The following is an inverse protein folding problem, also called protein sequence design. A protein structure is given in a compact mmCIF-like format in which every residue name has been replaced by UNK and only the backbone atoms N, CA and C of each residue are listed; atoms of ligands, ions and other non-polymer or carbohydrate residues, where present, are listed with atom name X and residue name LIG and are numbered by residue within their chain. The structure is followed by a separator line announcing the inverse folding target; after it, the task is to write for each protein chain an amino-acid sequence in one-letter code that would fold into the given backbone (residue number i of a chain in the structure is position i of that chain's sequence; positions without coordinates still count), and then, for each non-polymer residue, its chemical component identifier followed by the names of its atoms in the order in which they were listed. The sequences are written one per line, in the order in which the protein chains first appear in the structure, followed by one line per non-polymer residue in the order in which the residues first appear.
data_IF_298383726701
#
_entry.id   IF_298383726701
#
_cell.length_a   1.000
_cell.length_b   1.000
_cell.length_c   1.000
_cell.angle_alpha   90.00
_cell.angle_beta   90.00
_cell.angle_gamma   90.00
#
_symmetry.space_group_name_H-M   'P 1'
#
loop_
_entity.id
_entity.type
_entity.pdbx_description
1 polymer ?
#
# COMPACT_ATOMS: atom_id res chain seq x y z
N UNK A 1 -44.31 9.30 77.09
CA UNK A 1 -43.62 8.65 77.89
C UNK A 1 -42.50 7.87 77.16
N UNK A 2 -41.71 7.39 78.06
CA UNK A 2 -40.37 6.64 77.74
C UNK A 2 -40.52 5.50 76.45
N UNK A 3 -39.20 5.66 75.90
CA UNK A 3 -38.56 4.26 76.06
C UNK A 3 -38.69 3.07 75.37
N UNK A 4 -37.87 2.23 75.00
CA UNK A 4 -36.56 2.33 74.63
C UNK A 4 -35.99 1.65 73.20
N UNK A 5 -34.77 1.50 73.14
CA UNK A 5 -33.70 0.23 72.20
C UNK A 5 -34.19 -1.41 72.26
N UNK A 6 -33.65 -2.25 71.60
CA UNK A 6 -33.04 -2.68 70.42
C UNK A 6 -32.87 -3.50 69.67
N UNK A 7 -32.20 -4.17 68.69
CA UNK A 7 -30.71 -4.00 67.90
C UNK A 7 -30.85 -4.33 66.26
N UNK A 8 -29.81 -3.75 65.68
CA UNK A 8 -29.28 -3.78 64.42
C UNK A 8 -29.18 -5.49 64.15
N UNK A 9 -29.48 -5.70 62.48
CA UNK A 9 -28.26 -6.88 62.06
C UNK A 9 -28.22 -6.17 60.51
N UNK A 10 -26.94 -6.31 60.18
CA UNK A 10 -26.27 -5.87 58.92
C UNK A 10 -26.34 -7.09 57.77
N UNK A 11 -27.12 -7.03 56.61
CA UNK A 11 -25.95 -7.09 55.88
C UNK A 11 -26.00 -6.46 54.65
N UNK A 12 -25.11 -6.08 53.65
CA UNK A 12 -24.90 -5.24 52.42
C UNK A 12 -24.91 -5.37 51.12
N UNK A 13 -25.90 -4.41 50.29
CA UNK A 13 -26.15 -4.29 49.22
C UNK A 13 -24.83 -4.93 48.00
N UNK A 14 -25.32 -5.07 46.98
CA UNK A 14 -25.44 -5.11 46.11
C UNK A 14 -26.29 -4.32 44.85
N UNK A 15 -25.98 -2.61 43.82
CA UNK A 15 -26.92 -2.43 43.47
C UNK A 15 -27.00 -2.72 41.50
N UNK A 16 -28.28 -2.81 41.07
CA UNK A 16 -29.02 -3.02 40.02
C UNK A 16 -28.01 -1.82 39.35
N UNK A 17 -27.94 -1.65 37.76
CA UNK A 17 -28.27 -0.73 37.00
C UNK A 17 -28.73 -1.45 35.60
N UNK A 18 -29.21 -0.95 34.90
CA UNK A 18 -29.32 -0.95 33.52
C UNK A 18 -30.06 -0.04 32.78
N UNK A 19 -30.00 0.07 31.57
CA UNK A 19 -30.47 1.49 30.63
C UNK A 19 -30.58 2.64 31.19
N UNK A 20 -30.51 3.55 30.16
CA UNK A 20 -31.06 3.79 29.20
C UNK A 20 -30.18 4.62 28.00
N UNK A 21 -30.78 4.64 26.46
CA UNK A 21 -30.01 5.29 25.73
C UNK A 21 -30.51 6.98 25.28
N UNK A 22 -29.65 7.39 24.84
CA UNK A 22 -29.74 8.70 24.32
C UNK A 22 -29.67 9.21 22.90
N UNK A 23 -30.61 9.64 22.23
CA UNK A 23 -30.52 10.08 20.68
C UNK A 23 -30.04 11.21 20.28
N UNK A 24 -29.44 11.59 18.97
CA UNK A 24 -29.73 12.86 18.27
C UNK A 24 -28.33 13.82 18.39
N UNK A 25 -27.46 13.57 17.12
CA UNK A 25 -26.97 14.71 16.21
C UNK A 25 -27.04 14.27 15.07
N UNK A 26 -26.85 15.33 13.88
CA UNK A 26 -26.61 14.81 12.51
C UNK A 26 -25.38 15.51 12.67
N UNK A 27 -24.73 14.08 12.31
CA UNK A 27 -23.02 14.86 11.31
C UNK A 27 -22.78 13.42 10.35
N UNK A 28 -22.67 13.41 9.10
CA UNK A 28 -21.67 12.43 8.29
C UNK A 28 -20.59 12.88 8.72
N UNK A 29 -20.10 11.86 9.94
CA UNK A 29 -18.70 11.74 10.14
C UNK A 29 -18.34 10.14 9.24
N UNK A 30 -17.59 10.47 8.02
CA UNK A 30 -17.23 9.63 7.17
C UNK A 30 -16.18 8.85 8.11
N UNK A 31 -17.05 7.91 8.46
CA UNK A 31 -16.29 6.49 9.30
C UNK A 31 -14.94 5.91 8.01
N UNK A 32 -13.67 6.45 8.43
CA UNK A 32 -12.73 6.14 8.07
C UNK A 32 -12.61 4.70 9.07
N UNK A 33 -12.98 3.63 9.03
CA UNK A 33 -12.36 2.30 9.42
C UNK A 33 -10.88 2.43 8.93
N UNK A 34 -10.48 2.73 10.04
CA UNK A 34 -8.74 2.30 10.27
C UNK A 34 -8.73 1.31 10.65
N UNK A 35 -8.50 0.96 9.62
CA UNK A 35 -7.57 -0.81 9.54
C UNK A 35 -6.84 -1.57 10.58
N UNK A 36 -7.71 -2.22 11.62
CA UNK A 36 -6.77 -2.50 13.12
C UNK A 36 -5.43 -2.85 12.81
N UNK A 37 -4.26 -1.63 12.77
CA UNK A 37 -2.90 -1.82 12.37
C UNK A 37 -2.53 -3.08 13.22
N UNK A 38 -2.03 -4.65 12.96
CA UNK A 38 -1.25 -5.02 13.75
C UNK A 38 -0.20 -4.09 14.37
N UNK A 39 0.12 -4.34 15.61
CA UNK A 39 0.44 -3.82 16.60
C UNK A 39 2.14 -4.03 15.77
N UNK A 40 2.83 -2.95 16.30
CA UNK A 40 4.26 -2.29 15.98
C UNK A 40 4.92 -3.18 15.97
N UNK A 41 5.26 -4.17 14.79
CA UNK A 41 6.58 -4.65 14.11
C UNK A 41 7.66 -3.55 14.12
N UNK A 42 8.07 -3.06 15.34
CA UNK A 42 9.31 -1.93 15.89
C UNK A 42 10.70 -3.40 15.80
N UNK A 43 10.99 -3.57 15.08
CA UNK A 43 12.47 -4.18 14.81
C UNK A 43 13.77 -3.89 15.92
N UNK A 44 12.88 -3.18 17.38
CA UNK A 44 14.14 -2.67 17.84
C UNK A 44 14.94 -4.21 18.11
N UNK A 45 16.29 -3.99 18.17
CA UNK A 45 17.34 -4.73 18.65
C UNK A 45 17.46 -6.16 18.24
N UNK A 46 17.10 -6.65 17.06
CA UNK A 46 17.92 -7.93 16.18
C UNK A 46 19.51 -7.34 16.13
N UNK A 47 20.36 -8.16 16.61
CA UNK A 47 21.54 -7.79 16.94
C UNK A 47 22.25 -8.45 15.59
N UNK A 48 22.05 -8.99 14.33
CA UNK A 48 22.31 -8.84 13.25
C UNK A 48 22.29 -7.34 12.08
N UNK A 49 21.60 -6.28 12.83
CA UNK A 49 21.03 -5.46 12.35
C UNK A 49 22.96 -4.62 11.73
N UNK A 50 22.97 -3.63 10.78
CA UNK A 50 24.30 -3.06 10.87
C UNK A 50 24.36 -1.95 11.87
N UNK A 51 25.28 -1.75 12.63
CA UNK A 51 25.21 -0.48 13.85
C UNK A 51 24.74 0.44 13.54
N UNK A 52 25.03 1.05 12.06
CA UNK A 52 24.01 2.57 11.79
C UNK A 52 22.95 2.67 11.65
N UNK A 53 22.26 1.48 11.96
CA UNK A 53 20.75 1.36 11.42
C UNK A 53 20.21 1.21 12.96
N UNK A 54 19.19 2.02 13.20
CA UNK A 54 18.57 2.00 14.58
C UNK A 54 17.20 0.98 14.89
N UNK A 55 16.06 1.69 13.58
CA UNK A 55 14.96 0.84 13.47
C UNK A 55 14.59 0.88 11.64
N UNK A 56 13.70 -0.08 11.37
CA UNK A 56 13.19 0.16 10.05
C UNK A 56 11.63 -0.45 9.96
N UNK A 57 10.70 0.36 9.32
CA UNK A 57 9.54 -0.38 9.81
C UNK A 57 8.79 0.04 8.38
N UNK A 58 7.43 -0.55 8.22
CA UNK A 58 6.53 -1.13 6.82
C UNK A 58 4.71 -0.74 7.63
N UNK A 59 4.27 0.29 7.24
CA UNK A 59 2.62 0.82 7.13
C UNK A 59 1.95 0.52 5.84
N UNK A 60 0.97 0.14 5.85
CA UNK A 60 -0.22 0.01 4.76
C UNK A 60 -1.35 0.27 5.05
N UNK A 61 -1.93 1.54 3.96
CA UNK A 61 -3.09 1.96 4.69
C UNK A 61 -3.85 1.69 3.13
N UNK A 62 -4.97 0.86 3.55
CA UNK A 62 -5.99 0.88 2.68
C UNK A 62 -7.23 2.08 2.54
N UNK A 63 -7.50 2.49 1.67
CA UNK A 63 -8.84 3.36 1.28
C UNK A 63 -9.75 3.24 0.11
N UNK A 64 -11.17 3.90 0.24
CA UNK A 64 -11.99 3.64 -0.64
C UNK A 64 -12.53 4.98 -0.90
N UNK A 65 -12.87 5.19 -1.68
CA UNK A 65 -14.15 6.22 -2.26
C UNK A 65 -15.59 5.54 -2.50
N UNK A 66 -16.49 5.20 -1.93
CA UNK A 66 -17.78 4.46 -2.41
C UNK A 66 -18.72 5.61 -3.56
N UNK A 67 -18.73 5.04 -4.61
CA UNK A 67 -19.88 5.50 -5.30
C UNK A 67 -20.70 6.00 -4.25
N UNK A 68 -21.25 7.73 -4.48
CA UNK A 68 -22.12 8.22 -3.73
C UNK A 68 -23.60 7.80 -4.56
N UNK A 69 -24.01 7.26 -6.14
CA UNK A 69 -25.17 7.08 -6.80
C UNK A 69 -24.82 5.95 -7.81
N UNK A 70 -25.65 5.63 -8.55
CA UNK A 70 -24.95 4.70 -9.69
C UNK A 70 -24.88 4.71 -11.08
N UNK A 71 -24.56 6.52 -10.51
CA UNK A 71 -23.82 7.17 -11.81
C UNK A 71 -22.61 7.58 -11.32
N UNK A 72 -21.95 7.31 -10.42
CA UNK A 72 -20.88 7.66 -9.94
C UNK A 72 -19.69 7.19 -9.87
N UNK A 73 -18.47 7.53 -9.85
CA UNK A 73 -17.42 6.39 -9.43
C UNK A 73 -17.10 6.14 -8.44
N UNK A 74 -16.63 4.70 -8.88
CA UNK A 74 -16.08 3.82 -7.19
C UNK A 74 -15.02 3.78 -7.30
N UNK A 75 -13.84 4.33 -6.26
CA UNK A 75 -12.34 4.30 -6.46
C UNK A 75 -11.91 3.48 -5.34
N UNK A 76 -10.75 2.17 -5.47
CA UNK A 76 -10.26 2.17 -4.10
C UNK A 76 -8.65 2.19 -4.52
N UNK A 77 -7.87 2.15 -2.82
CA UNK A 77 -6.20 1.67 -3.13
C UNK A 77 -5.61 1.46 -2.01
N UNK A 78 -4.52 1.25 -2.08
CA UNK A 78 -3.60 0.68 -1.05
C UNK A 78 -2.54 1.21 -1.35
N UNK A 79 -2.13 2.39 -0.26
CA UNK A 79 -0.66 2.73 -0.64
C UNK A 79 0.16 1.77 1.25
N UNK A 80 1.53 2.31 0.60
CA UNK A 80 2.47 2.03 1.84
C UNK A 80 3.28 3.09 1.90
N UNK A 81 4.09 2.83 3.68
CA UNK A 81 4.60 3.71 3.70
C UNK A 81 6.12 3.22 4.42
N UNK A 82 7.59 3.08 3.99
CA UNK A 82 8.21 2.09 4.45
C UNK A 82 9.25 3.37 4.78
N UNK A 83 9.80 3.08 5.93
CA UNK A 83 11.39 4.05 6.61
C UNK A 83 12.41 3.33 7.33
N UNK A 84 13.46 3.98 7.54
CA UNK A 84 14.66 3.50 8.28
C UNK A 84 14.94 4.51 9.37
N UNK A 85 15.30 4.64 9.98
CA UNK A 85 16.07 5.34 11.11
C UNK A 85 17.74 5.29 11.09
N UNK A 86 18.63 5.70 10.99
CA UNK A 86 19.77 5.57 11.28
C UNK A 86 20.58 6.12 12.38
N UNK A 87 21.89 5.96 12.69
CA UNK A 87 22.54 6.41 14.01
C UNK A 87 21.99 8.29 13.95
N UNK A 88 22.71 8.52 13.26
CA UNK A 88 22.86 9.89 12.84
C UNK A 88 22.76 10.23 10.86
N UNK A 89 22.82 11.64 10.59
CA UNK A 89 23.09 11.76 9.50
C UNK A 89 23.94 11.27 8.13
N UNK A 90 24.97 10.94 8.75
CA UNK A 90 26.16 10.62 7.40
C UNK A 90 25.78 9.38 7.48
N UNK A 91 24.88 8.63 7.68
CA UNK A 91 24.50 6.64 7.74
C UNK A 91 23.18 6.97 6.54
N UNK A 92 22.90 8.16 6.61
CA UNK A 92 21.51 8.19 5.81
C UNK A 92 21.52 7.31 4.06
N UNK A 93 22.31 7.77 3.80
CA UNK A 93 22.78 7.21 2.39
C UNK A 93 23.26 5.43 2.25
N UNK A 94 23.49 4.96 3.12
CA UNK A 94 24.36 3.64 3.70
C UNK A 94 23.31 2.65 3.36
N UNK A 95 21.53 3.09 3.41
CA UNK A 95 20.46 2.15 3.03
C UNK A 95 19.62 2.62 2.53
N UNK A 96 18.71 1.54 1.57
CA UNK A 96 17.97 1.96 0.48
C UNK A 96 16.54 1.03 0.36
N UNK A 97 15.63 1.10 -0.17
CA UNK A 97 14.65 -0.02 -0.53
C UNK A 97 14.81 -0.11 -1.79
N UNK A 98 14.81 -1.48 -2.10
CA UNK A 98 14.18 -2.07 -3.25
C UNK A 98 12.72 -2.52 -3.30
N UNK A 99 11.75 -2.65 -4.26
CA UNK A 99 10.52 -2.76 -3.92
C UNK A 99 10.47 -3.92 -5.30
N UNK A 100 9.81 -5.03 -5.13
CA UNK A 100 9.45 -5.61 -5.88
C UNK A 100 8.00 -6.01 -6.08
N UNK A 101 7.48 -6.15 -7.52
CA UNK A 101 5.84 -6.39 -8.30
C UNK A 101 6.28 -7.94 -8.41
N UNK A 102 4.84 -8.35 -8.15
CA UNK A 102 3.82 -9.70 -9.24
C UNK A 102 2.47 -9.10 -9.27
N UNK A 103 1.72 -9.88 -10.19
CA UNK A 103 0.79 -10.05 -10.34
C UNK A 103 -0.06 -8.81 -11.97
N UNK A 104 -1.07 -8.31 -11.84
CA UNK A 104 -1.44 -7.54 -12.99
C UNK A 104 -2.50 -6.71 -12.63
N UNK A 105 -2.44 -5.71 -13.86
CA UNK A 105 -3.41 -4.90 -13.71
C UNK A 105 -4.41 -4.59 -15.03
N UNK A 106 -5.85 -5.13 -15.13
CA UNK A 106 -6.41 -4.70 -15.95
C UNK A 106 -8.31 -4.27 -15.80
N UNK A 107 -8.22 -3.91 -17.01
CA UNK A 107 -9.93 -3.92 -17.56
C UNK A 107 -10.49 -4.88 -17.49
N UNK A 108 -11.92 -4.84 -16.67
CA UNK A 108 -12.87 -5.81 -16.91
C UNK A 108 -14.33 -4.84 -17.25
N UNK A 109 -15.03 -5.47 -18.21
CA UNK A 109 -16.37 -4.88 -18.45
C UNK A 109 -17.43 -5.83 -18.65
N UNK A 110 -18.43 -5.02 -18.21
CA UNK A 110 -19.87 -6.29 -17.70
C UNK A 110 -20.69 -5.73 -19.24
N UNK A 111 -20.54 -6.63 -19.77
CA UNK A 111 -21.54 -5.81 -21.98
C UNK A 111 -23.37 -6.57 -20.91
N UNK A 112 -24.22 -6.00 -22.30
CA UNK A 112 -25.65 -6.19 -21.81
C UNK A 112 -26.34 -6.93 -22.13
N UNK A 113 -25.41 -8.62 -22.38
CA UNK A 113 -25.68 -9.86 -22.43
C UNK A 113 -25.81 -10.53 -20.93
N UNK A 114 -24.77 -9.85 -20.37
CA UNK A 114 -24.12 -10.30 -19.09
C UNK A 114 -22.70 -11.20 -19.30
N UNK A 115 -22.12 -11.07 -20.06
CA UNK A 115 -20.89 -11.75 -20.51
C UNK A 115 -19.77 -10.56 -19.63
N UNK A 116 -18.75 -11.12 -19.42
CA UNK A 116 -17.39 -10.65 -18.85
C UNK A 116 -16.64 -10.31 -19.76
N UNK A 117 -15.95 -9.14 -20.15
CA UNK A 117 -14.67 -9.28 -21.07
C UNK A 117 -13.90 -8.75 -19.96
N UNK A 118 -12.65 -9.40 -20.33
CA UNK A 118 -11.08 -8.77 -19.47
C UNK A 118 -10.10 -8.60 -20.73
N UNK A 119 -9.44 -6.81 -20.95
CA UNK A 119 -8.60 -6.25 -21.35
C UNK A 119 -7.22 -6.17 -20.84
N UNK A 120 -6.36 -6.63 -20.97
CA UNK A 120 -4.71 -6.30 -20.57
C UNK A 120 -4.39 -5.38 -21.38
N UNK A 121 -5.11 -3.95 -20.70
CA UNK A 121 -4.77 -2.50 -22.12
C UNK A 121 -4.20 -1.59 -21.14
N UNK A 122 -3.52 -1.41 -20.09
CA UNK A 122 -2.61 -1.46 -19.01
C UNK A 122 -1.67 -1.59 -18.73
N UNK A 123 -0.54 -0.37 -19.39
CA UNK A 123 0.93 -0.49 -19.91
C UNK A 123 1.69 0.05 -17.95
N UNK A 124 2.45 -0.46 -18.00
CA UNK A 124 3.63 -0.30 -17.11
C UNK A 124 4.57 -0.08 -17.80
N UNK A 125 5.57 1.17 -16.87
CA UNK A 125 7.27 1.75 -17.44
C UNK A 125 7.98 0.61 -16.90
N UNK A 126 8.70 0.12 -17.36
CA UNK A 126 9.57 -1.48 -16.57
C UNK A 126 11.08 -0.82 -17.07
N UNK A 127 11.89 -0.17 -16.14
CA UNK A 127 13.13 -0.62 -17.14
C UNK A 127 13.95 0.16 -17.89
N UNK A 128 12.93 1.07 -18.15
CA UNK A 128 12.84 2.22 -19.50
C UNK A 128 12.39 1.79 -20.49
N UNK A 129 11.23 0.78 -20.33
CA UNK A 129 10.55 0.30 -21.57
C UNK A 129 9.61 0.27 -21.18
N UNK A 130 7.90 0.51 -22.07
CA UNK A 130 6.69 0.37 -21.60
C UNK A 130 6.55 -1.04 -22.01
N UNK A 131 5.55 -2.02 -21.26
CA UNK A 131 4.85 -3.18 -21.03
C UNK A 131 3.21 -3.05 -20.51
N UNK A 132 3.06 -4.21 -20.81
CA UNK A 132 1.44 -4.60 -20.37
C UNK A 132 2.30 -4.24 -18.91
N UNK A 133 0.94 -3.73 -18.02
CA UNK A 133 1.63 -4.40 -16.22
C UNK A 133 0.62 -5.64 -16.00
N UNK A 134 1.60 -6.60 -16.25
CA UNK A 134 1.57 -7.96 -16.04
C UNK A 134 3.26 -8.36 -15.90
N UNK A 135 3.12 -9.34 -14.96
CA UNK A 135 4.42 -9.99 -13.84
C UNK A 135 3.79 -11.34 -13.68
N UNK A 136 3.96 -12.20 -14.16
CA UNK A 136 3.52 -13.74 -13.58
C UNK A 136 4.50 -14.21 -12.29
N UNK A 137 5.65 -13.56 -12.11
CA UNK A 137 6.72 -13.70 -10.99
C UNK A 137 7.11 -12.31 -10.78
N UNK A 138 7.78 -12.56 -9.76
CA UNK A 138 8.42 -11.42 -8.70
C UNK A 138 9.63 -11.15 -9.85
N UNK A 139 9.39 -9.25 -9.79
CA UNK A 139 10.28 -8.57 -10.53
C UNK A 139 10.71 -7.54 -10.03
N UNK A 140 11.76 -6.53 -9.96
CA UNK A 140 12.08 -5.73 -9.32
C UNK A 140 10.71 -3.99 -9.96
N UNK A 141 10.20 -3.58 -9.15
CA UNK A 141 9.54 -2.60 -9.46
C UNK A 141 10.21 -1.46 -9.56
N UNK A 142 10.75 -0.96 -10.86
CA UNK A 142 11.26 0.26 -11.61
C UNK A 142 10.99 0.61 -12.81
N UNK A 143 10.86 2.01 -13.17
CA UNK A 143 10.56 2.91 -14.23
C UNK A 143 11.90 3.21 -14.53
N UNK A 144 13.38 2.97 -14.09
CA UNK A 144 14.57 3.53 -14.83
C UNK A 144 15.02 2.39 -15.01
N UNK A 145 16.52 2.21 -14.78
CA UNK A 145 17.33 1.07 -14.84
C UNK A 145 17.94 1.04 -13.37
N UNK A 146 17.82 1.59 -12.43
CA UNK A 146 18.29 1.78 -11.01
C UNK A 146 17.34 0.96 -10.69
N UNK A 147 17.49 0.15 -10.11
CA UNK A 147 17.00 -0.74 -8.89
C UNK A 147 15.94 -0.24 -7.76
N UNK A 148 16.61 0.95 -7.31
CA UNK A 148 16.81 1.73 -5.96
C UNK A 148 15.36 2.41 -6.00
N UNK A 149 14.65 1.94 -5.45
CA UNK A 149 13.18 2.87 -5.12
C UNK A 149 13.26 4.62 -4.59
N UNK A 150 12.91 5.65 -6.10
CA UNK A 150 13.28 6.53 -6.11
C UNK A 150 14.53 6.90 -6.41
N UNK A 151 15.13 6.41 -6.81
CA UNK A 151 16.28 6.78 -7.97
C UNK A 151 15.83 7.78 -9.14
N UNK A 152 17.40 8.39 -9.72
CA UNK A 152 16.97 9.62 -10.79
C UNK A 152 18.38 9.62 -11.00
N UNK A 153 18.68 9.04 -12.06
CA UNK A 153 20.59 9.01 -12.34
C UNK A 153 20.78 10.56 -12.61
N UNK A 154 19.81 11.46 -13.17
CA UNK A 154 19.81 13.12 -13.70
C UNK A 154 20.36 13.47 -12.02
N UNK A 155 20.35 12.86 -10.75
CA UNK A 155 20.20 13.38 -9.24
C UNK A 155 22.07 13.50 -8.65
N UNK A 156 22.28 14.43 -7.88
CA UNK A 156 23.47 14.15 -6.99
C UNK A 156 23.70 13.06 -6.21
N UNK A 157 22.73 12.58 -5.98
CA UNK A 157 22.58 11.33 -4.88
C UNK A 157 21.63 10.06 -5.14
N UNK A 158 21.49 9.02 -5.41
CA UNK A 158 20.38 8.01 -5.55
C UNK A 158 18.97 8.41 -4.75
N UNK A 159 19.04 8.88 -3.39
CA UNK A 159 18.43 9.49 -2.25
C UNK A 159 17.52 10.52 -2.60
N UNK A 160 17.71 10.85 -3.42
CA UNK A 160 17.49 12.81 -3.95
C UNK A 160 15.46 12.44 -3.73
N UNK A 161 14.99 11.38 -4.34
CA UNK A 161 13.59 11.55 -4.25
C UNK A 161 12.94 10.24 -2.62
N UNK A 162 13.43 10.36 -2.26
CA UNK A 162 13.73 9.37 -0.41
C UNK A 162 12.62 10.73 0.27
N UNK A 163 12.00 10.73 0.83
CA UNK A 163 11.47 11.42 1.45
C UNK A 163 11.50 12.00 3.36
N UNK A 164 10.93 13.04 3.66
CA UNK A 164 11.06 12.97 5.19
C UNK A 164 10.18 14.26 5.45
N UNK A 165 10.10 14.44 6.87
CA UNK A 165 8.99 15.33 7.70
C UNK A 165 9.16 15.72 9.14
N UNK A 166 8.75 16.67 9.33
CA UNK A 166 9.53 17.38 10.41
C UNK A 166 8.46 16.38 12.07
N UNK A 167 7.80 15.59 11.61
CA UNK A 167 7.27 14.82 12.44
C UNK A 167 7.56 13.19 12.43
N UNK A 168 8.43 12.91 12.59
CA UNK A 168 8.72 11.12 11.88
C UNK A 168 7.43 10.13 12.77
N UNK A 169 7.10 10.65 13.81
CA UNK A 169 5.90 10.30 14.46
C UNK A 169 4.76 10.16 14.30
N UNK A 170 4.66 11.10 13.10
CA UNK A 170 2.99 11.12 12.08
C UNK A 170 3.43 10.76 10.87
N UNK A 171 3.24 9.80 10.44
CA UNK A 171 2.67 9.18 8.89
C UNK A 171 2.21 10.23 8.25
N UNK A 172 2.96 10.80 7.09
CA UNK A 172 2.08 11.88 6.41
C UNK A 172 0.85 11.18 6.03
N UNK A 173 -0.04 12.96 5.48
CA UNK A 173 -0.95 12.38 4.37
C UNK A 173 -0.76 11.80 3.12
N UNK A 174 0.34 12.29 3.12
CA UNK A 174 0.80 12.78 1.22
C UNK A 174 2.38 12.41 1.12
N UNK A 175 3.30 13.21 0.21
CA UNK A 175 4.49 13.22 0.28
C UNK A 175 4.82 14.49 0.99
N UNK A 176 5.83 14.03 1.71
CA UNK A 176 6.82 14.92 2.55
C UNK A 176 8.18 16.12 2.08
N UNK A 177 8.79 16.34 1.73
CA UNK A 177 10.01 17.05 1.74
C UNK A 177 11.23 16.12 1.38
N UNK A 178 11.58 16.82 -0.43
CA UNK A 178 12.58 15.09 -0.64
C UNK A 178 13.97 15.50 -0.05
N UNK A 179 14.70 14.65 -0.03
CA UNK A 179 16.02 14.38 0.75
C UNK A 179 17.22 15.49 0.33
N UNK A 180 16.95 15.30 -1.40
CA UNK A 180 17.57 16.14 -2.00
C UNK A 180 17.60 17.61 -2.09
N UNK A 181 16.84 17.70 -1.90
CA UNK A 181 16.65 19.48 -1.89
C UNK A 181 16.76 19.96 -0.32
N UNK A 182 16.87 19.41 0.87
CA UNK A 182 17.06 19.79 2.57
C UNK A 182 17.43 18.62 3.03
N UNK A 183 18.56 18.96 4.07
CA UNK A 183 18.82 17.80 5.10
C UNK A 183 17.55 17.76 6.35
N UNK A 184 17.05 16.35 6.78
CA UNK A 184 15.93 16.20 7.53
C UNK A 184 16.05 16.96 9.22
N UNK A 185 15.34 16.70 10.00
CA UNK A 185 15.36 17.43 11.02
C UNK A 185 15.61 16.06 12.58
N UNK A 186 15.66 14.96 11.60
CA UNK A 186 16.01 13.77 11.83
C UNK A 186 17.06 12.35 11.33
N UNK A 187 17.73 11.59 11.64
CA UNK A 187 18.13 10.51 10.69
C UNK A 187 17.62 9.66 10.15
N UNK A 188 16.12 10.18 9.83
CA UNK A 188 15.08 9.15 9.23
C UNK A 188 14.61 9.39 7.93
N UNK A 189 14.72 8.90 7.26
CA UNK A 189 14.39 8.75 5.65
C UNK A 189 12.83 7.35 5.34
N UNK A 190 12.28 8.20 4.83
CA UNK A 190 11.14 7.30 4.31
C UNK A 190 10.86 6.97 2.52
N UNK A 191 9.94 6.19 1.94
CA UNK A 191 9.75 6.40 0.73
C UNK A 191 7.82 6.16 0.88
N UNK A 192 7.22 6.46 0.00
CA UNK A 192 5.72 6.52 0.02
C UNK A 192 5.08 6.46 -1.35
N UNK A 193 4.73 5.24 -1.59
CA UNK A 193 4.02 4.77 -2.80
C UNK A 193 2.60 4.42 -2.34
N UNK A 194 1.47 4.80 -3.26
CA UNK A 194 0.42 4.52 -3.85
C UNK A 194 0.45 4.16 -4.97
N UNK A 195 0.11 3.11 -5.73
CA UNK A 195 -0.02 2.66 -7.42
C UNK A 195 -1.37 3.51 -7.81
N UNK A 196 -1.01 3.64 -9.56
CA UNK A 196 -2.70 3.67 -10.14
C UNK A 196 -3.70 3.50 -9.38
N UNK A 197 -4.69 4.04 -9.66
CA UNK A 197 -5.53 3.96 -8.57
C UNK A 197 -7.17 3.26 -9.05
N UNK A 198 -7.30 2.15 -8.20
CA UNK A 198 -8.60 0.90 -9.33
C UNK A 198 -9.86 1.56 -9.55
N UNK A 199 -10.29 1.94 -10.04
CA UNK A 199 -11.37 2.50 -10.46
C UNK A 199 -12.40 2.01 -11.37
N UNK A 200 -13.76 2.12 -10.87
CA UNK A 200 -14.84 1.32 -11.57
C UNK A 200 -15.78 2.81 -12.22
N UNK A 201 -16.74 2.85 -13.37
CA UNK A 201 -17.70 3.66 -13.65
C UNK A 201 -18.22 3.27 -14.13
N UNK A 202 -19.53 3.02 -13.66
CA UNK A 202 -20.84 2.83 -14.32
C UNK A 202 -21.42 4.02 -15.61
N UNK A 203 -21.77 3.85 -16.80
CA UNK A 203 -22.10 4.29 -18.03
C UNK A 203 -23.81 4.50 -17.94
N UNK A 204 -24.51 4.37 -17.22
CA UNK A 204 -25.94 4.93 -17.29
C UNK A 204 -26.94 3.71 -17.54
N UNK A 205 -26.02 2.15 -18.47
CA UNK A 205 -26.91 1.25 -19.22
C UNK A 205 -26.18 1.24 -20.50
N UNK A 206 -25.11 1.77 -20.57
CA UNK A 206 -24.10 1.40 -21.96
C UNK A 206 -23.64 0.29 -21.43
N UNK A 207 -22.08 0.63 -20.84
CA UNK A 207 -21.31 -0.58 -20.29
C UNK A 207 -21.19 0.08 -19.01
N UNK A 208 -20.88 -1.36 -17.66
CA UNK A 208 -20.01 -0.54 -16.78
C UNK A 208 -18.61 -1.77 -17.04
N UNK A 209 -17.18 -0.68 -16.17
CA UNK A 209 -16.14 -0.40 -16.80
C UNK A 209 -15.10 -0.43 -15.45
N UNK A 210 -14.33 -1.31 -15.06
CA UNK A 210 -13.61 -1.32 -14.18
C UNK A 210 -11.86 -1.41 -14.43
N UNK A 211 -11.09 -0.57 -13.72
CA UNK A 211 -9.85 -0.92 -13.76
C UNK A 211 -9.31 -1.67 -12.35
N UNK A 212 -9.11 -3.04 -12.48
CA UNK A 212 -8.69 -3.95 -11.82
C UNK A 212 -7.29 -3.86 -10.79
N UNK A 213 -6.99 -4.10 -9.58
CA UNK A 213 -5.12 -4.44 -9.43
C UNK A 213 -5.77 -6.14 -8.69
N UNK A 214 -4.60 -6.47 -9.07
CA UNK A 214 -4.00 -7.58 -8.71
C UNK A 214 -2.71 -8.10 -8.58
N UNK A 215 -2.06 -7.19 -7.62
CA UNK A 215 -0.84 -6.99 -7.34
C UNK A 215 -0.62 -7.16 -5.78
N UNK A 216 0.80 -8.16 -6.32
CA UNK A 216 1.29 -8.54 -4.65
C UNK A 216 2.55 -7.59 -4.99
N UNK A 217 3.34 -6.54 -3.86
CA UNK A 217 4.40 -6.18 -3.61
C UNK A 217 5.26 -6.70 -2.63
N UNK A 218 6.12 -6.78 -2.79
CA UNK A 218 7.55 -7.29 -1.54
C UNK A 218 8.22 -5.51 -1.40
N UNK A 219 8.55 -4.99 -0.11
CA UNK A 219 9.32 -3.89 -0.21
C UNK A 219 10.36 -4.19 1.25
N UNK A 220 12.10 -4.00 0.24
CA UNK A 220 13.20 -4.94 0.67
C UNK A 220 13.83 -3.92 1.22
N UNK A 221 14.44 -3.41 2.38
CA UNK A 221 15.41 -2.70 2.92
C UNK A 221 16.81 -3.32 2.81
N UNK A 222 18.18 -2.67 1.78
CA UNK A 222 19.35 -3.16 1.46
C UNK A 222 20.07 -2.03 1.90
N UNK A 223 21.41 -2.94 2.33
CA UNK A 223 22.17 -1.33 2.24
C UNK A 223 22.83 -1.04 1.29
N UNK A 224 22.87 0.46 0.66
CA UNK A 224 23.14 0.82 -0.87
C UNK A 224 24.22 0.03 -1.57
N UNK A 225 25.10 -0.10 -1.17
CA UNK A 225 26.24 -0.80 -1.89
C UNK A 225 26.22 -2.14 -2.15
N UNK A 226 25.45 -2.96 -1.42
CA UNK A 226 24.85 -4.18 -2.10
C UNK A 226 23.60 -4.08 -3.29
N UNK A 227 23.00 -2.72 -3.62
CA UNK A 227 22.02 -2.95 -4.67
C UNK A 227 23.17 -2.25 -5.83
N UNK A 228 23.33 -2.92 -7.02
CA UNK A 228 23.07 -2.11 -8.11
C UNK A 228 23.17 -1.25 -8.75
N UNK A 229 23.55 -0.34 -9.58
CA UNK A 229 23.32 1.20 -10.18
C UNK A 229 22.62 0.57 -11.22
N UNK A 230 22.41 -0.67 -12.24
CA UNK A 230 21.41 -1.42 -12.68
C UNK A 230 21.35 -2.57 -12.60
N UNK A 231 19.43 -3.02 -13.01
CA UNK A 231 19.02 -3.89 -13.10
C UNK A 231 18.64 -4.34 -14.58
N UNK A 232 17.87 -5.44 -14.51
CA UNK A 232 17.15 -6.32 -15.63
C UNK A 232 16.08 -6.57 -15.51
N UNK A 233 15.66 -6.17 -13.92
CA UNK A 233 14.48 -6.86 -12.90
C UNK A 233 14.61 -8.23 -12.66
N UNK A 234 15.83 -8.34 -12.29
CA UNK A 234 15.84 -9.76 -11.34
C UNK A 234 16.00 -9.43 -9.85
N UNK A 235 16.01 -10.61 -9.34
CA UNK A 235 15.58 -10.54 -7.85
C UNK A 235 17.40 -9.94 -6.95
N UNK A 236 17.42 -8.93 -6.15
CA UNK A 236 18.63 -8.94 -5.93
C UNK A 236 18.40 -9.59 -4.49
N UNK A 237 19.76 -10.43 -4.12
CA UNK A 237 20.14 -11.00 -2.74
C UNK A 237 20.29 -9.87 -1.48
N UNK A 238 20.76 -10.52 -0.57
CA UNK A 238 20.89 -9.84 0.82
C UNK A 238 20.31 -8.78 1.60
N UNK A 239 18.81 -8.68 1.20
CA UNK A 239 18.16 -7.68 1.86
C UNK A 239 18.38 -7.71 3.61
N UNK A 240 18.19 -6.67 4.19
CA UNK A 240 18.39 -6.53 5.39
C UNK A 240 16.99 -7.29 6.12
N UNK A 241 15.92 -6.83 5.76
CA UNK A 241 14.63 -7.21 6.10
C UNK A 241 13.24 -6.74 4.72
N UNK A 242 12.64 -7.23 4.82
CA UNK A 242 10.97 -7.22 4.10
C UNK A 242 10.14 -7.56 4.10
N UNK A 243 9.32 -6.79 3.73
CA UNK A 243 7.68 -6.88 4.19
C UNK A 243 6.86 -7.17 2.89
N UNK A 244 5.70 -7.75 2.74
CA UNK A 244 4.88 -8.20 1.69
C UNK A 244 3.46 -7.32 1.81
N UNK A 245 2.68 -6.56 0.73
CA UNK A 245 1.74 -5.76 0.81
C UNK A 245 0.84 -6.56 -0.27
N UNK A 246 -0.19 -6.17 -0.50
CA UNK A 246 -0.80 -6.05 -2.13
C UNK A 246 -1.97 -5.12 -2.15
N UNK A 247 -1.57 -4.52 -3.35
CA UNK A 247 -3.01 -3.49 -4.18
C UNK A 247 -3.73 -4.90 -4.79
N UNK A 248 -4.96 -5.13 -4.05
CA UNK A 248 -5.54 -6.38 -4.64
C UNK A 248 -7.21 -5.46 -4.34
N UNK A 249 -8.21 -5.04 -5.40
CA UNK A 249 -8.87 -4.08 -5.57
C UNK A 249 -9.52 -5.05 -7.11
N UNK A 250 -10.20 -6.05 -6.88
CA UNK A 250 -11.16 -6.55 -8.33
C UNK A 250 -12.41 -6.55 -8.21
N UNK A 251 -12.85 -5.92 -9.54
CA UNK A 251 -14.19 -5.14 -8.95
C UNK A 251 -15.47 -6.66 -9.25
N UNK A 252 -16.12 -6.40 -8.56
CA UNK A 252 -17.53 -7.33 -8.94
C UNK A 252 -18.59 -6.70 -9.53
N UNK A 253 -18.35 -6.97 -11.10
CA UNK A 253 -19.60 -6.54 -11.45
C UNK A 253 -20.67 -7.23 -11.45
N UNK A 254 -21.40 -8.02 -10.88
CA UNK A 254 -22.56 -8.31 -9.85
C UNK A 254 -23.04 -8.17 -8.29
N UNK A 255 -21.53 -7.89 -7.56
CA UNK A 255 -22.28 -7.18 -6.07
C UNK A 255 -21.96 -5.61 -6.32
N UNK A 256 -21.80 -5.53 -7.33
CA UNK A 256 -21.37 -3.74 -7.96
C UNK A 256 -20.23 -3.22 -6.74
N UNK A 257 -19.04 -3.35 -6.43
CA UNK A 257 -17.90 -3.26 -5.32
C UNK A 257 -16.67 -4.11 -5.54
N UNK A 258 -15.58 -3.15 -5.21
CA UNK A 258 -14.09 -3.62 -4.80
C UNK A 258 -14.21 -5.13 -3.92
N UNK A 259 -13.58 -6.22 -4.53
CA UNK A 259 -12.82 -7.13 -3.51
C UNK A 259 -11.36 -7.16 -3.34
N UNK A 260 -10.67 -8.41 -2.41
CA UNK A 260 -9.78 -7.97 -2.57
C UNK A 260 -9.08 -9.58 -2.05
N UNK A 261 -9.31 -10.27 -2.70
CA UNK A 261 -8.62 -11.53 -3.09
C UNK A 261 -6.88 -11.88 -2.16
N UNK A 262 -6.92 -12.84 -1.85
CA UNK A 262 -5.58 -13.24 -1.57
C UNK A 262 -4.56 -13.56 -2.17
N UNK A 263 -5.12 -14.34 -3.05
CA UNK A 263 -4.26 -14.62 -4.64
C UNK A 263 -4.12 -13.45 -5.36
N UNK A 264 -2.85 -14.06 -6.22
CA UNK A 264 -3.19 -13.56 -7.70
C UNK A 264 -4.19 -14.15 -8.71
N UNK A 265 -5.35 -13.51 -8.92
CA UNK A 265 -6.33 -13.79 -10.14
C UNK A 265 -5.88 -14.80 -11.19
N UNK A 266 -6.59 -15.46 -11.48
CA UNK A 266 -6.70 -15.87 -12.85
C UNK A 266 -6.78 -14.83 -13.94
N UNK A 267 -7.03 -14.07 -14.03
CA UNK A 267 -6.83 -12.96 -14.52
C UNK A 267 -5.24 -12.64 -15.21
N UNK A 268 -4.40 -12.91 -14.39
CA UNK A 268 -3.36 -12.36 -14.25
C UNK A 268 -2.26 -14.01 -14.60
N UNK A 269 -2.20 -14.57 -14.90
CA UNK A 269 -1.74 -15.68 -15.51
C UNK A 269 -1.61 -15.71 -16.98
N UNK A 270 -0.21 -15.87 -17.17
CA UNK A 270 0.23 -16.14 -18.71
C UNK A 270 -0.11 -16.90 -19.62
N UNK A 271 -0.67 -18.08 -18.95
CA UNK A 271 -0.76 -19.50 -19.39
C UNK A 271 -2.53 -19.45 -19.73
N UNK A 272 -3.58 -17.73 -19.91
CA UNK A 272 -4.22 -17.61 -19.97
C UNK A 272 -4.87 -16.55 -20.89
N UNK A 273 -3.46 -15.88 -21.66
CA UNK A 273 -3.37 -14.42 -22.37
C UNK A 273 -3.42 -15.39 -23.75
N UNK A 274 -3.96 -14.33 -24.57
CA UNK A 274 -3.32 -14.32 -26.36
C UNK A 274 -1.84 -14.35 -25.97
N UNK A 275 -1.50 -14.93 -27.52
CA UNK A 275 0.19 -14.72 -27.43
C UNK A 275 0.54 -13.39 -27.77
N UNK A 276 1.29 -12.63 -26.44
CA UNK A 276 1.37 -11.21 -27.25
C UNK A 276 2.80 -11.15 -27.55
N UNK A 277 3.81 -12.17 -28.11
CA UNK A 277 4.77 -11.77 -29.19
C UNK A 277 4.21 -11.69 -30.39
N UNK A 278 3.17 -11.22 -30.58
CA UNK A 278 2.96 -10.75 -32.17
C UNK A 278 2.82 -9.34 -32.03
N UNK A 279 2.53 -8.52 -30.40
CA UNK A 279 2.86 -7.51 -30.32
C UNK A 279 4.68 -6.61 -30.48
N UNK A 280 5.50 -7.88 -30.16
CA UNK A 280 6.65 -7.09 -29.89
C UNK A 280 7.56 -7.01 -31.68
N UNK A 281 6.88 -7.83 -32.68
CA UNK A 281 7.32 -7.79 -34.24
C UNK A 281 7.73 -6.44 -34.74
N UNK A 282 6.46 -5.73 -34.52
CA UNK A 282 6.64 -4.27 -34.89
C UNK A 282 7.55 -2.89 -34.39
N UNK A 283 9.11 -3.32 -34.62
CA UNK A 283 9.93 -2.56 -34.71
C UNK A 283 11.27 -2.70 -35.19
N UNK A 284 11.65 -3.01 -36.34
CA UNK A 284 12.55 -3.01 -37.04
C UNK A 284 13.26 -1.61 -38.10
#
# INVERSE_FOLDING_TARGET
MMHKTISTVFFAAILASACLAGQGSSGDQKTFRASACPPKVSCSEDPTLPAALKEFGFRVKNWQLPAANRNDFEIANTSVYAWYETTDHAHLEDFAFVQYVRGCVYSSEKNKDGTMVIQHNVLHQHFGKHQLFLHPDWVVDSPLLDPLFGSDPKRATRHYFMEWNKAPEQFPRSHGSYYGDAVPATPRLFMFNSPTTPAYVSRGGATDVAINHSLKYRTCLYRTRDIPNTSDGSIIPGALGCFEWKSSHVYDHTLRKFASPDGIVDACRPERLPDLSILNEEKK
#
